data_IF_717807000114
#
_entry.id   IF_717807000114
#
_cell.length_a   1.000
_cell.length_b   1.000
_cell.length_c   1.000
_cell.angle_alpha   90.00
_cell.angle_beta   90.00
_cell.angle_gamma   90.00
#
_symmetry.space_group_name_H-M   'P 1'
#
loop_
_entity.id
_entity.type
_entity.pdbx_description
1 polymer ?
#
# COMPACT_ATOMS: atom_id res chain seq x y z
N UNK A 1 -10.90 -5.59 -0.41
CA UNK A 1 -11.80 -5.29 0.68
C UNK A 1 -11.19 -4.20 0.80
N UNK A 2 -10.08 -3.64 1.60
CA UNK A 2 -10.40 -2.29 1.22
C UNK A 2 -10.01 -1.40 -0.41
N UNK A 3 -9.36 -1.88 -1.27
CA UNK A 3 -9.38 -0.86 -2.08
C UNK A 3 -11.00 -0.81 -2.93
N UNK A 4 -11.33 -2.15 -2.95
CA UNK A 4 -12.61 -1.81 -3.23
C UNK A 4 -13.38 -1.14 -2.40
N UNK A 5 -13.79 -1.15 -1.41
CA UNK A 5 -13.94 -0.12 -0.44
C UNK A 5 -14.26 1.20 -0.32
N UNK A 6 -12.61 1.71 -0.63
CA UNK A 6 -12.09 3.08 -0.68
C UNK A 6 -12.20 3.58 -1.65
N UNK A 7 -11.31 2.94 -3.42
CA UNK A 7 -11.14 3.67 -3.92
C UNK A 7 -11.85 4.33 -4.88
N UNK A 8 -11.57 5.23 -5.77
CA UNK A 8 -12.49 5.78 -6.83
C UNK A 8 -12.85 4.75 -7.83
N UNK A 9 -13.84 4.87 -8.54
CA UNK A 9 -13.85 3.63 -9.11
C UNK A 9 -12.65 3.60 -10.74
N UNK A 10 -12.54 4.48 -10.57
CA UNK A 10 -10.61 4.79 -11.60
C UNK A 10 -9.48 3.80 -11.36
N UNK A 11 -9.27 3.77 -9.32
CA UNK A 11 -8.54 3.30 -9.07
C UNK A 11 -9.01 1.74 -8.74
N UNK A 12 -10.72 1.20 -8.63
CA UNK A 12 -10.44 -0.22 -8.56
C UNK A 12 -10.62 -1.02 -10.15
N UNK A 13 -11.37 -0.05 -11.09
CA UNK A 13 -10.54 -0.47 -12.51
C UNK A 13 -9.22 -0.77 -13.04
N UNK A 14 -8.28 0.07 -12.54
CA UNK A 14 -7.20 -0.21 -12.52
C UNK A 14 -6.55 -1.26 -12.26
N UNK A 15 -6.63 -1.41 -10.49
CA UNK A 15 -6.07 -2.46 -9.35
C UNK A 15 -6.70 -3.98 -9.27
N UNK A 16 -8.17 -3.71 -9.10
CA UNK A 16 -8.51 -4.61 -8.60
C UNK A 16 -8.82 -6.05 -9.91
N UNK A 17 -8.83 -5.90 -11.25
CA UNK A 17 -8.58 -7.19 -11.80
C UNK A 17 -7.79 -8.06 -11.71
N UNK A 18 -6.18 -7.46 -11.80
CA UNK A 18 -4.96 -8.29 -11.44
C UNK A 18 -4.83 -8.85 -10.32
N UNK A 19 -5.36 -7.81 -9.48
CA UNK A 19 -5.27 -8.26 -7.75
C UNK A 19 -6.20 -9.53 -7.36
N UNK A 20 -7.41 -9.63 -8.51
CA UNK A 20 -8.46 -10.60 -8.49
C UNK A 20 -8.34 -12.04 -8.97
N UNK A 21 -7.68 -11.74 -9.97
CA UNK A 21 -6.76 -12.70 -10.78
C UNK A 21 -5.64 -13.24 -9.95
N UNK A 22 -5.46 -13.06 -9.19
CA UNK A 22 -4.25 -13.04 -8.50
C UNK A 22 -2.27 -12.87 -9.10
N UNK A 23 -2.48 -12.37 -10.21
CA UNK A 23 -1.13 -11.49 -10.63
C UNK A 23 -0.38 -10.77 -10.13
N UNK A 24 -1.11 -9.69 -9.58
CA UNK A 24 -0.84 -8.49 -8.20
C UNK A 24 -1.20 -9.58 -7.16
N UNK A 25 -0.53 -9.66 -6.08
CA UNK A 25 -0.02 -9.19 -4.28
C UNK A 25 -0.20 -7.97 -3.68
N UNK A 26 -0.95 -7.92 -2.39
CA UNK A 26 -1.61 -6.71 -1.84
C UNK A 26 -0.94 -6.92 -0.59
N UNK A 27 -0.05 -5.95 0.28
CA UNK A 27 0.43 -5.86 1.60
C UNK A 27 0.27 -4.65 2.09
N UNK A 28 -0.21 -4.40 3.45
CA UNK A 28 -0.50 -3.88 4.00
C UNK A 28 0.37 -3.03 5.28
N UNK A 29 0.85 -2.01 4.95
CA UNK A 29 2.44 -1.27 5.24
C UNK A 29 2.22 -0.25 6.29
N UNK A 30 1.89 -0.95 7.60
CA UNK A 30 1.20 0.47 8.71
C UNK A 30 2.74 0.24 9.91
N UNK A 31 3.04 -0.51 10.49
CA UNK A 31 4.41 -0.30 11.96
C UNK A 31 5.14 0.12 11.27
N UNK A 32 6.20 1.32 12.24
CA UNK A 32 7.31 1.49 12.03
C UNK A 32 7.94 1.00 12.86
N UNK A 33 9.38 0.87 13.19
CA UNK A 33 10.65 0.81 14.37
C UNK A 33 9.95 1.19 15.71
N UNK A 34 9.34 2.71 15.82
CA UNK A 34 8.93 3.51 17.16
C UNK A 34 7.72 3.46 17.34
N UNK A 35 6.71 2.53 16.37
CA UNK A 35 5.34 2.58 16.14
C UNK A 35 4.81 0.80 15.87
N UNK A 36 4.64 0.83 16.47
CA UNK A 36 3.82 -0.49 16.78
C UNK A 36 1.94 -0.32 17.07
N UNK A 37 1.86 -0.82 18.25
CA UNK A 37 -0.03 -1.18 18.84
C UNK A 37 -0.37 0.90 18.56
N UNK A 38 0.83 1.36 19.07
CA UNK A 38 0.33 3.42 18.79
C UNK A 38 0.84 3.41 17.25
N UNK A 39 -0.35 3.27 16.31
CA UNK A 39 0.25 4.03 14.76
C UNK A 39 -0.19 5.51 14.59
N UNK A 40 -0.26 6.01 15.63
CA UNK A 40 -0.36 7.62 15.42
C UNK A 40 0.93 8.15 15.82
N UNK A 41 1.68 8.20 16.18
CA UNK A 41 3.32 8.32 16.48
C UNK A 41 3.83 8.05 15.13
N UNK A 42 3.47 7.55 13.66
CA UNK A 42 4.29 7.01 12.32
C UNK A 42 4.76 8.47 12.24
N UNK A 43 6.32 8.62 11.48
CA UNK A 43 6.88 9.15 10.66
C UNK A 43 6.77 9.29 9.49
N UNK A 44 5.96 8.49 8.73
CA UNK A 44 5.65 7.90 7.56
C UNK A 44 5.18 9.83 6.89
N UNK A 45 5.85 10.01 6.03
CA UNK A 45 4.61 11.55 5.24
C UNK A 45 4.50 11.00 3.74
N UNK A 46 3.72 11.74 3.67
CA UNK A 46 3.25 11.79 2.07
C UNK A 46 2.96 13.35 1.86
N UNK A 47 4.29 13.84 0.56
CA UNK A 47 3.81 14.80 0.10
C UNK A 47 3.55 14.94 -1.28
N UNK A 48 2.54 15.95 -1.37
CA UNK A 48 1.64 15.91 -2.86
C UNK A 48 2.06 16.21 -3.79
N UNK A 49 2.44 15.41 -4.84
CA UNK A 49 2.75 16.19 -6.24
C UNK A 49 1.89 17.10 -7.14
N UNK A 50 2.41 17.66 -8.15
CA UNK A 50 2.18 18.39 -9.33
C UNK A 50 0.85 17.70 -10.11
N UNK A 51 1.15 16.45 -10.60
CA UNK A 51 -0.20 15.53 -11.12
C UNK A 51 -0.99 15.20 -9.72
N UNK A 52 -1.45 15.33 -8.89
CA UNK A 52 -2.10 14.86 -7.98
C UNK A 52 -1.59 13.47 -7.27
N UNK A 53 0.03 12.80 -7.41
CA UNK A 53 -0.35 11.73 -6.53
C UNK A 53 0.60 12.25 -5.00
N UNK A 54 0.65 11.26 -4.47
CA UNK A 54 1.78 11.67 -3.46
C UNK A 54 3.15 11.39 -3.10
N UNK A 55 4.45 11.68 -3.31
CA UNK A 55 5.58 11.16 -2.68
C UNK A 55 5.92 10.61 -0.98
N UNK A 56 5.95 9.18 -1.17
CA UNK A 56 6.04 8.97 0.24
C UNK A 56 7.50 8.59 0.81
N UNK A 57 7.77 8.50 1.85
CA UNK A 57 9.00 8.67 2.50
C UNK A 57 8.99 8.47 3.81
N UNK A 58 9.16 7.01 4.66
CA UNK A 58 9.09 6.58 5.80
C UNK A 58 10.00 5.23 6.04
N UNK A 59 10.03 4.59 7.02
CA UNK A 59 10.20 2.97 6.64
C UNK A 59 9.43 1.96 7.52
N UNK A 60 8.65 0.88 7.32
CA UNK A 60 8.00 0.20 7.69
C UNK A 60 8.97 -1.19 8.26
N UNK A 61 8.19 -2.11 8.86
CA UNK A 61 8.56 -3.35 9.76
C UNK A 61 7.28 -3.67 9.49
N UNK A 62 7.55 -5.68 9.68
CA UNK A 62 6.94 -6.71 10.01
C UNK A 62 5.87 -6.30 8.80
N UNK A 63 6.01 -6.44 7.43
CA UNK A 63 5.32 -6.57 6.27
C UNK A 63 5.31 -7.48 5.76
N UNK A 64 4.48 -8.40 6.27
CA UNK A 64 3.65 -9.73 5.20
C UNK A 64 3.77 -9.60 4.07
N UNK A 65 4.37 -10.42 2.95
CA UNK A 65 4.28 -10.41 1.96
C UNK A 65 5.22 -9.33 1.36
N UNK A 66 5.46 -8.51 1.93
CA UNK A 66 6.12 -6.69 1.52
C UNK A 66 6.81 -7.32 -0.08
N UNK A 67 7.19 -8.24 -0.31
CA UNK A 67 8.63 -8.53 -0.92
C UNK A 67 8.34 -9.67 -1.51
N UNK A 68 8.26 -10.82 -2.55
CA UNK A 68 8.81 -11.81 -3.38
C UNK A 68 8.43 -11.76 -4.52
N UNK A 69 8.74 -13.25 -5.55
CA UNK A 69 9.14 -12.73 -6.57
C UNK A 69 8.01 -14.06 -7.23
N UNK A 70 6.83 -14.12 -6.15
CA UNK A 70 5.72 -15.03 -6.93
C UNK A 70 4.18 -14.48 -7.55
N UNK A 71 4.73 -13.47 -7.77
CA UNK A 71 3.85 -12.45 -8.23
C UNK A 71 4.50 -11.22 -9.09
N UNK A 72 3.84 -10.62 -10.49
CA UNK A 72 3.94 -9.54 -11.40
C UNK A 72 4.74 -8.41 -10.71
N UNK A 73 3.95 -8.10 -9.71
CA UNK A 73 3.40 -6.84 -8.89
C UNK A 73 2.98 -6.89 -7.60
N UNK A 74 3.97 -6.07 -6.42
CA UNK A 74 2.90 -6.25 -4.99
C UNK A 74 2.53 -4.57 -4.96
N UNK A 75 1.09 -4.47 -4.55
CA UNK A 75 0.28 -2.88 -4.23
C UNK A 75 0.43 -2.91 -2.95
N UNK A 76 1.35 -2.00 -2.26
CA UNK A 76 1.29 -1.75 -1.14
C UNK A 76 0.51 -1.03 -0.29
N UNK A 77 -0.60 -1.11 0.32
CA UNK A 77 -1.46 0.02 1.30
C UNK A 77 -0.92 0.43 2.65
#
# INVERSE_FOLDING_TARGET
LALNAHASDELKDKYLPNMYAGIWAGSMCLTEPHAGTDLGIIKTRAVPNADGSHAISGTKIFISAGEHDLSENIVHL
#
